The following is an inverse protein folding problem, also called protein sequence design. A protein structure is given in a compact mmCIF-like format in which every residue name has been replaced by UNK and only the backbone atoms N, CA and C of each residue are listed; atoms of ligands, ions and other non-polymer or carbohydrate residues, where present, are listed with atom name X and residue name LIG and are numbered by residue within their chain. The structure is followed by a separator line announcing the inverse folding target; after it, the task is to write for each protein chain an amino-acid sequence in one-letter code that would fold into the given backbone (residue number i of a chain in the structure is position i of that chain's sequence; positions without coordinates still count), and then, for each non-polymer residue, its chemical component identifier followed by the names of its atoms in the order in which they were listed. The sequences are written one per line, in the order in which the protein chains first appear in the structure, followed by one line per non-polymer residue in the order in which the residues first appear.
data_IF_098271709289
#
_entry.id   IF_098271709289
#
_cell.length_a   1.000
_cell.length_b   1.000
_cell.length_c   1.000
_cell.angle_alpha   90.00
_cell.angle_beta   90.00
_cell.angle_gamma   90.00
#
_symmetry.space_group_name_H-M   'P 1'
#
loop_
_entity.id
_entity.type
_entity.pdbx_description
1 polymer ?
#
# COMPACT_ATOMS: atom_id res chain seq x y z
N UNK A 1 -26.07 -27.81 -0.20
CA UNK A 1 -25.67 -26.63 -0.47
C UNK A 1 -23.87 -26.43 -0.42
N UNK A 2 -23.00 -28.05 -0.22
CA UNK A 2 -21.75 -28.20 0.36
C UNK A 2 -21.74 -28.09 -1.22
N UNK A 3 -20.81 -26.96 -1.64
CA UNK A 3 -20.18 -26.96 -2.85
C UNK A 3 -20.03 -26.22 -3.47
N UNK A 4 -20.78 -24.65 -2.82
CA UNK A 4 -20.46 -22.94 -3.22
C UNK A 4 -19.26 -22.58 -2.34
N UNK A 5 -18.56 -21.72 -2.74
CA UNK A 5 -17.49 -20.93 -2.00
C UNK A 5 -17.71 -19.90 -3.14
N UNK A 6 -18.39 -19.04 -2.10
CA UNK A 6 -17.60 -17.33 -2.40
C UNK A 6 -16.24 -17.28 -2.29
N UNK A 7 -15.73 -16.72 -3.19
CA UNK A 7 -14.35 -16.41 -3.40
C UNK A 7 -13.83 -15.42 -2.95
N UNK A 8 -14.63 -14.44 -3.28
CA UNK A 8 -14.43 -12.59 -3.31
C UNK A 8 -15.54 -12.08 -3.38
N UNK A 9 -15.23 -11.38 -2.12
CA UNK A 9 -17.01 -10.44 -2.08
C UNK A 9 -16.56 -9.13 -2.26
N UNK A 10 -17.31 -8.10 -2.95
CA UNK A 10 -16.85 -6.99 -4.06
C UNK A 10 -18.22 -5.97 -3.14
N UNK A 11 -17.38 -4.94 -2.46
CA UNK A 11 -18.47 -4.01 -2.08
C UNK A 11 -17.95 -2.37 -2.65
N UNK A 12 -18.99 -1.94 -2.76
CA UNK A 12 -18.92 -0.32 -2.92
C UNK A 12 -19.73 0.58 -1.94
N UNK A 13 -18.56 1.26 -0.74
CA UNK A 13 -19.12 2.05 0.21
C UNK A 13 -19.40 3.47 -0.19
N UNK A 14 -20.37 3.69 -0.28
CA UNK A 14 -20.58 5.57 0.11
C UNK A 14 -21.34 6.21 0.94
N UNK A 15 -21.39 4.70 1.73
CA UNK A 15 -22.29 5.48 3.28
C UNK A 15 -21.45 4.99 4.15
N UNK A 16 -21.96 5.42 5.66
CA UNK A 16 -21.62 4.55 7.25
C UNK A 16 -22.74 3.76 7.05
N UNK A 17 -23.72 3.58 7.06
CA UNK A 17 -24.96 2.58 6.82
C UNK A 17 -24.35 1.20 6.38
N UNK A 18 -23.66 1.72 4.62
CA UNK A 18 -22.79 0.42 3.63
C UNK A 18 -21.59 -0.09 4.71
N UNK A 19 -21.01 0.73 4.91
CA UNK A 19 -19.45 0.62 6.01
C UNK A 19 -20.30 -0.70 7.15
N UNK A 20 -21.53 -0.07 7.91
CA UNK A 20 -21.65 -1.22 8.81
C UNK A 20 -22.03 -2.37 8.74
N UNK A 21 -22.89 -2.19 7.18
CA UNK A 21 -23.46 -3.91 6.17
C UNK A 21 -22.18 -4.39 6.25
N UNK A 22 -20.97 -4.23 5.33
CA UNK A 22 -20.18 -4.50 4.77
C UNK A 22 -19.02 -5.22 6.34
N UNK A 23 -18.99 -4.43 7.26
CA UNK A 23 -18.28 -5.14 8.62
C UNK A 23 -19.23 -6.47 9.25
N UNK A 24 -20.89 -6.15 9.29
CA UNK A 24 -20.98 -7.83 9.12
C UNK A 24 -21.09 -8.65 8.66
N UNK A 25 -20.97 -8.09 7.28
CA UNK A 25 -20.90 -9.18 6.30
C UNK A 25 -19.18 -10.09 6.26
N UNK A 26 -18.56 -9.21 6.75
CA UNK A 26 -17.03 -10.33 6.98
C UNK A 26 -17.03 -10.60 8.40
N UNK A 27 -18.14 -10.40 9.32
CA UNK A 27 -18.04 -11.11 10.36
C UNK A 27 -18.71 -12.46 9.91
N UNK A 28 -20.42 -12.56 9.33
CA UNK A 28 -20.57 -13.71 8.90
C UNK A 28 -19.89 -14.39 8.16
N UNK A 29 -19.09 -13.85 6.99
CA UNK A 29 -18.21 -14.89 6.16
C UNK A 29 -16.83 -14.62 5.91
N UNK A 30 -15.65 -14.88 6.91
CA UNK A 30 -14.71 -14.41 7.58
C UNK A 30 -13.74 -15.32 6.72
N UNK A 31 -13.82 -16.30 6.31
CA UNK A 31 -13.35 -17.16 5.11
C UNK A 31 -12.92 -16.47 3.41
N UNK A 32 -14.29 -15.45 3.17
CA UNK A 32 -14.05 -14.62 2.40
C UNK A 32 -13.07 -13.84 1.94
N UNK A 33 -12.58 -13.82 0.85
CA UNK A 33 -11.66 -12.52 0.36
C UNK A 33 -12.40 -11.36 0.04
N UNK A 34 -12.19 -10.22 0.65
CA UNK A 34 -12.48 -8.99 0.73
C UNK A 34 -11.78 -7.96 -0.25
N UNK A 35 -12.65 -7.40 -1.21
CA UNK A 35 -12.07 -6.14 -2.00
C UNK A 35 -13.30 -4.76 -1.78
N UNK A 36 -12.93 -3.92 -1.49
CA UNK A 36 -13.31 -2.68 -0.94
C UNK A 36 -13.05 -1.50 -1.51
N UNK A 37 -14.20 -0.98 -2.44
CA UNK A 37 -13.91 0.86 -2.89
C UNK A 37 -15.00 1.94 -1.63
N UNK A 38 -14.08 2.12 -1.18
CA UNK A 38 -14.35 3.27 -0.24
C UNK A 38 -14.75 4.67 -1.01
N UNK A 39 -15.57 5.31 -1.06
CA UNK A 39 -16.54 6.24 -1.92
C UNK A 39 -16.79 7.88 -1.39
N UNK A 40 -17.00 7.86 0.18
CA UNK A 40 -17.00 8.50 1.17
C UNK A 40 -15.60 8.66 2.10
N UNK A 41 -15.86 9.89 3.01
CA UNK A 41 -15.25 10.12 3.88
C UNK A 41 -15.02 9.45 4.75
N UNK A 42 -14.32 8.59 5.48
CA UNK A 42 -14.11 7.76 6.62
C UNK A 42 -13.42 8.43 7.51
N UNK A 43 -13.48 8.79 9.20
CA UNK A 43 -12.88 8.91 9.98
C UNK A 43 -11.47 8.25 10.11
N UNK A 44 -10.16 8.36 10.35
CA UNK A 44 -9.10 7.54 10.27
C UNK A 44 -8.66 6.66 10.93
N UNK A 45 -9.07 6.94 12.29
CA UNK A 45 -9.52 6.05 13.03
C UNK A 45 -10.66 4.63 12.75
N UNK A 46 -11.16 5.16 12.19
CA UNK A 46 -12.30 4.05 11.51
C UNK A 46 -12.11 3.05 10.14
N UNK A 47 -10.75 4.01 9.42
CA UNK A 47 -9.97 3.02 8.33
C UNK A 47 -9.48 2.36 8.73
N UNK A 48 -8.57 2.77 10.02
CA UNK A 48 -7.13 1.75 10.57
C UNK A 48 -7.64 0.58 11.17
N UNK A 49 -9.30 0.72 11.76
CA UNK A 49 -9.81 -0.26 12.27
C UNK A 49 -10.46 -1.61 11.33
N UNK A 50 -10.32 -0.82 9.89
CA UNK A 50 -10.54 -2.14 9.31
C UNK A 50 -10.07 -3.27 9.14
N UNK A 51 -10.50 -4.74 9.26
CA UNK A 51 -9.80 -5.61 9.01
C UNK A 51 -9.18 -6.17 7.62
N UNK A 52 -8.18 -6.73 7.80
CA UNK A 52 -7.33 -6.81 7.02
C UNK A 52 -8.31 -7.51 5.33
N UNK A 53 -7.58 -6.94 4.23
CA UNK A 53 -8.52 -7.00 2.93
C UNK A 53 -7.61 -7.43 1.67
N UNK A 54 -8.27 -8.02 1.11
CA UNK A 54 -7.04 -8.60 -0.61
C UNK A 54 -6.64 -7.05 -1.49
N UNK A 55 -7.71 -6.43 -1.43
CA UNK A 55 -7.87 -5.14 -2.33
C UNK A 55 -8.53 -3.83 -1.25
N UNK A 56 -7.93 -2.83 -1.26
CA UNK A 56 -9.00 -1.68 -0.66
C UNK A 56 -8.61 -0.59 -1.99
N UNK A 57 -9.77 0.13 -1.82
CA UNK A 57 -9.45 1.54 -2.79
C UNK A 57 -10.24 2.52 -2.28
N UNK A 58 -9.24 3.61 -2.04
CA UNK A 58 -9.74 4.54 -1.14
C UNK A 58 -9.60 5.86 -2.54
N UNK A 59 -10.74 6.75 -2.70
CA UNK A 59 -11.47 7.12 -3.65
C UNK A 59 -11.74 9.23 -2.91
N UNK A 60 -11.33 8.63 -1.84
CA UNK A 60 -11.39 10.23 -1.36
C UNK A 60 -10.11 11.20 -0.93
N UNK A 61 -10.07 12.48 -0.35
CA UNK A 61 -8.93 12.98 0.26
C UNK A 61 -8.77 12.69 1.62
N UNK A 62 -7.88 12.05 2.02
CA UNK A 62 -7.95 11.47 3.53
C UNK A 62 -6.48 12.14 3.81
N UNK A 63 -6.20 13.22 5.23
CA UNK A 63 -4.67 13.16 6.10
C UNK A 63 -4.77 12.03 5.88
N UNK A 64 -3.34 11.07 5.60
CA UNK A 64 -2.55 10.23 6.24
C UNK A 64 -1.42 10.46 6.30
N UNK A 65 -0.79 10.27 7.60
CA UNK A 65 0.69 10.62 7.93
C UNK A 65 1.06 9.27 7.09
N UNK A 66 2.46 9.12 7.30
CA UNK A 66 3.67 8.17 7.42
C UNK A 66 3.27 7.01 8.00
N UNK A 67 3.23 6.95 9.39
CA UNK A 67 3.07 5.77 9.80
C UNK A 67 1.34 4.78 9.44
N UNK A 68 0.56 6.09 9.73
CA UNK A 68 -0.67 5.56 9.31
C UNK A 68 -0.89 4.71 8.13
N UNK A 69 0.08 5.14 7.03
CA UNK A 69 0.40 4.57 5.87
C UNK A 69 0.74 3.30 5.83
N UNK A 70 1.76 3.17 6.16
CA UNK A 70 3.00 1.76 6.56
C UNK A 70 2.04 0.90 7.52
N UNK A 71 0.96 1.22 8.44
CA UNK A 71 0.11 0.65 8.88
C UNK A 71 -0.72 -0.11 8.10
N UNK A 72 -1.41 0.67 7.09
CA UNK A 72 -2.20 0.52 6.11
C UNK A 72 -1.71 -0.67 5.00
N UNK A 73 -0.52 -0.53 4.27
CA UNK A 73 0.08 -1.19 3.78
C UNK A 73 0.41 -2.65 4.22
N UNK A 74 1.09 -2.80 5.48
CA UNK A 74 1.25 -3.75 6.17
C UNK A 74 0.16 -4.88 6.44
N UNK A 75 -1.23 -4.29 6.38
CA UNK A 75 -2.64 -4.96 7.14
C UNK A 75 -2.73 -5.43 5.86
N UNK A 76 -3.23 -4.73 4.67
CA UNK A 76 -4.24 -5.01 3.37
C UNK A 76 -3.13 -5.61 2.80
N UNK A 77 -3.56 -6.39 1.84
CA UNK A 77 -2.41 -7.40 0.81
C UNK A 77 -2.64 -6.25 -0.70
N UNK A 78 -3.09 -5.15 -1.34
CA UNK A 78 -3.88 -4.39 -2.08
C UNK A 78 -4.28 -3.31 -1.03
N UNK A 79 -3.52 -1.85 -1.18
CA UNK A 79 -4.25 -1.01 -0.92
C UNK A 79 -4.05 0.14 -1.73
N UNK A 80 -4.57 1.03 -2.51
CA UNK A 80 -4.57 2.34 -2.98
C UNK A 80 -5.13 3.13 -2.94
N UNK A 81 -4.64 4.44 -2.69
CA UNK A 81 -5.43 6.00 -2.34
C UNK A 81 -5.22 6.90 -3.62
N UNK A 82 -6.18 7.08 -4.16
CA UNK A 82 -6.21 7.82 -5.49
C UNK A 82 -6.41 9.51 -5.62
N UNK A 83 -6.09 10.21 -4.52
CA UNK A 83 -5.96 11.56 -4.24
C UNK A 83 -5.48 11.58 -2.65
N UNK A 84 -4.68 10.82 -2.15
CA UNK A 84 -3.95 11.02 -0.84
C UNK A 84 -1.97 10.91 -1.54
N UNK A 85 -1.87 11.76 -1.35
CA UNK A 85 -0.02 11.55 -1.51
C UNK A 85 0.37 11.65 -0.30
N UNK A 86 1.18 10.70 -0.04
CA UNK A 86 2.23 10.49 1.26
C UNK A 86 3.28 10.63 1.19
N UNK A 87 3.94 11.72 2.06
CA UNK A 87 5.03 11.98 2.21
C UNK A 87 5.70 11.62 3.29
N UNK A 88 6.97 10.01 2.77
CA UNK A 88 7.30 9.48 3.89
C UNK A 88 9.36 9.93 3.36
N UNK A 89 9.96 9.81 4.90
CA UNK A 89 11.52 10.21 5.18
C UNK A 89 12.25 8.86 4.39
N UNK A 90 13.35 9.06 4.49
CA UNK A 90 14.47 7.95 4.14
C UNK A 90 14.37 6.39 5.19
N UNK A 91 14.18 7.03 6.16
CA UNK A 91 13.96 5.70 7.16
C UNK A 91 12.60 4.44 6.99
N UNK A 92 11.46 5.83 6.71
CA UNK A 92 10.76 5.18 6.39
C UNK A 92 10.16 4.48 4.94
N UNK A 93 10.85 5.07 3.95
CA UNK A 93 11.31 4.42 2.61
C UNK A 93 11.95 3.13 2.72
N UNK A 94 12.98 2.86 3.61
CA UNK A 94 13.61 1.74 4.00
C UNK A 94 12.52 0.95 4.80
N UNK A 95 12.03 1.23 5.16
CA UNK A 95 11.23 0.21 6.07
C UNK A 95 9.86 -0.18 5.37
N UNK A 96 9.15 0.45 4.62
CA UNK A 96 8.59 0.30 3.40
C UNK A 96 9.34 -1.01 2.42
N UNK A 97 10.39 -0.67 1.52
CA UNK A 97 10.80 -1.69 0.56
C UNK A 97 11.45 -2.80 1.70
N UNK A 98 11.38 -2.64 2.67
CA UNK A 98 11.93 -4.12 3.36
C UNK A 98 10.27 -5.32 4.15
N UNK A 99 9.40 -4.39 4.43
CA UNK A 99 8.24 -4.76 4.58
C UNK A 99 8.01 -5.31 3.14
N UNK A 100 8.01 -5.02 1.51
CA UNK A 100 7.74 -5.43 0.76
C UNK A 100 8.28 -6.64 0.04
N UNK A 101 9.81 -6.42 0.41
CA UNK A 101 10.63 -7.48 0.24
C UNK A 101 10.39 -9.18 1.20
N UNK A 102 10.08 -8.76 2.32
CA UNK A 102 9.98 -9.57 3.27
C UNK A 102 8.92 -10.57 2.76
N UNK A 103 7.89 -10.36 1.85
CA UNK A 103 6.67 -11.06 1.94
C UNK A 103 7.07 -11.72 0.70
N UNK A 104 5.74 -13.01 0.56
CA UNK A 104 5.70 -13.94 -0.31
C UNK A 104 4.95 -13.46 -1.29
N UNK A 105 3.93 -12.56 -0.88
CA UNK A 105 2.33 -11.83 -1.83
C UNK A 105 2.73 -11.00 -2.79
N UNK A 106 2.33 -11.19 -4.50
CA UNK A 106 2.89 -10.03 -5.07
C UNK A 106 2.01 -8.67 -4.19
N UNK A 107 2.90 -7.78 -4.44
CA UNK A 107 2.24 -6.18 -3.73
C UNK A 107 3.08 -5.53 -5.09
N UNK A 108 1.67 -3.91 -4.92
CA UNK A 108 2.23 -3.05 -5.58
C UNK A 108 1.87 -1.84 -4.64
N UNK A 109 3.40 -0.56 -4.63
CA UNK A 109 3.03 0.24 -3.67
C UNK A 109 3.58 1.32 -4.40
N UNK A 110 2.81 2.09 -4.31
CA UNK A 110 3.42 3.93 -5.10
C UNK A 110 3.88 4.55 -4.47
N UNK A 111 4.70 5.02 -4.44
CA UNK A 111 4.87 5.79 -3.35
C UNK A 111 5.54 7.52 -4.13
N UNK A 112 5.72 8.87 -3.92
CA UNK A 112 6.12 9.61 -4.11
C UNK A 112 7.28 10.25 -3.49
N UNK A 113 8.89 10.15 -3.76
CA UNK A 113 9.30 10.58 -3.24
C UNK A 113 10.20 11.80 -4.13
N UNK A 114 10.47 12.99 -2.78
CA UNK A 114 11.15 14.29 -3.40
C UNK A 114 12.93 13.54 -4.14
N UNK A 115 13.42 14.36 -4.68
CA UNK A 115 14.21 13.71 -5.55
C UNK A 115 15.40 14.22 -4.46
N UNK A 116 15.23 14.87 -4.21
CA UNK A 116 16.88 15.60 -2.87
C UNK A 116 16.74 14.23 -1.80
N UNK A 117 15.93 13.61 -1.37
CA UNK A 117 15.79 12.24 -0.67
C UNK A 117 16.32 11.81 -0.82
N UNK A 118 15.75 11.23 -1.97
CA UNK A 118 16.18 9.61 -2.91
C UNK A 118 18.23 9.87 -3.41
N UNK A 119 18.13 10.96 -3.87
CA UNK A 119 20.01 11.44 -3.33
C UNK A 119 20.48 11.01 -2.30
N UNK A 120 19.86 11.18 -1.46
CA UNK A 120 20.46 11.42 0.05
C UNK A 120 20.46 9.80 0.53
N UNK A 121 19.13 9.19 0.16
CA UNK A 121 19.22 7.71 0.91
C UNK A 121 20.56 6.85 -0.41
N UNK A 122 20.56 7.06 -1.73
CA UNK A 122 21.28 6.34 -2.35
C UNK A 122 22.67 6.80 -2.16
N UNK A 123 23.24 7.76 -1.68
CA UNK A 123 24.26 8.58 -1.14
C UNK A 123 24.75 7.73 0.24
N UNK A 124 23.81 7.62 1.12
CA UNK A 124 23.82 7.10 2.05
C UNK A 124 24.06 4.92 1.98
N UNK A 125 23.53 4.30 0.72
CA UNK A 125 24.27 3.31 0.52
C UNK A 125 25.34 2.94 -0.11
N UNK A 126 26.18 4.46 -0.12
CA UNK A 126 27.44 4.57 -1.07
C UNK A 126 27.34 4.76 -2.52
N UNK A 127 25.94 5.20 -3.36
CA UNK A 127 26.15 5.69 -4.18
C UNK A 127 26.42 6.73 -4.71
N UNK A 128 26.84 7.38 -5.77
CA UNK A 128 27.63 8.44 -5.87
C UNK A 128 27.24 9.09 -7.12
N UNK A 129 27.59 10.13 -7.59
CA UNK A 129 27.31 11.18 -9.45
C UNK A 129 28.14 10.33 -9.91
N UNK A 130 28.95 9.49 -9.69
CA UNK A 130 30.47 8.80 -10.56
C UNK A 130 29.51 7.62 -10.59
N UNK A 131 28.47 6.89 -10.21
CA UNK A 131 28.14 5.57 -10.07
C UNK A 131 27.37 5.28 -11.35
N UNK A 132 28.08 3.98 -11.77
CA UNK A 132 27.10 3.26 -12.83
C UNK A 132 26.42 2.25 -13.19
N UNK A 133 25.65 2.29 -14.00
CA UNK A 133 24.86 0.87 -14.38
C UNK A 133 25.97 0.01 -14.38
N UNK A 134 25.56 -1.39 -13.51
CA UNK A 134 25.75 -2.24 -12.95
C UNK A 134 26.52 -2.32 -11.50
N UNK A 135 26.52 -1.29 -11.12
CA UNK A 135 27.24 -1.30 -10.03
C UNK A 135 26.32 -1.45 -8.70
N UNK A 136 26.87 -2.47 -7.92
CA UNK A 136 25.99 -2.79 -7.03
C UNK A 136 26.49 -2.42 -5.49
N UNK A 137 25.97 -1.69 -4.38
CA UNK A 137 26.21 -1.48 -3.28
C UNK A 137 24.69 -2.27 -1.95
N UNK A 138 25.91 -3.33 -1.55
CA UNK A 138 24.95 -3.73 -0.43
C UNK A 138 23.49 -4.59 -1.10
N UNK A 139 22.52 -4.56 -1.11
CA UNK A 139 21.26 -4.87 -1.41
C UNK A 139 20.60 -3.96 -2.43
N UNK A 140 21.22 -2.83 -3.38
CA UNK A 140 20.77 -2.37 -4.24
C UNK A 140 21.98 -3.15 -5.69
N UNK A 141 21.20 -2.58 -7.02
CA UNK A 141 22.03 -2.85 -8.02
C UNK A 141 21.73 -1.49 -8.61
N UNK A 142 22.38 -0.48 -9.42
CA UNK A 142 22.32 0.13 -10.50
C UNK A 142 21.92 -0.25 -11.69
N UNK A 143 20.72 0.08 -11.90
CA UNK A 143 20.24 -0.73 -13.46
C UNK A 143 20.11 0.44 -14.29
N UNK A 144 20.12 0.01 -15.59
CA UNK A 144 19.93 0.99 -16.89
C UNK A 144 18.69 0.15 -17.09
N UNK A 145 17.85 1.75 -16.66
CA UNK A 145 16.51 1.57 -17.83
C UNK A 145 16.43 1.15 -18.91
N UNK A 146 15.77 0.59 -19.75
CA UNK A 146 15.68 0.59 -21.90
C UNK A 146 15.32 1.52 -21.67
N UNK A 147 15.71 2.31 -22.92
CA UNK A 147 15.44 3.63 -23.65
C UNK A 147 14.32 3.45 -24.04
N UNK A 148 12.87 4.15 -23.44
CA UNK A 148 11.33 4.01 -23.84
C UNK A 148 11.81 4.16 -25.58
N UNK A 149 10.84 3.40 -26.40
CA UNK A 149 10.80 3.51 -27.71
C UNK A 149 9.31 4.33 -27.80
#
# INVERSE_FOLDING_TARGET
TDGFKIGVLWYHVNSESELENLMKSIEHFPRCKNTVILKYLIPTSKLLSLPPMEEMHVLFRIPIDSNQFIYLISLHKLIHFYYATVTVNGVELKQIIKMILSESRERTVRVIVDASMLFNWLRSEGFNESSKAGESSREFELVKLPDEN
#
